data_IF_488521392139
#
_entry.id   IF_488521392139
#
_cell.length_a   1.000
_cell.length_b   1.000
_cell.length_c   1.000
_cell.angle_alpha   90.00
_cell.angle_beta   90.00
_cell.angle_gamma   90.00
#
_symmetry.space_group_name_H-M   'P 1'
#
loop_
_entity.id
_entity.type
_entity.pdbx_description
1 polymer ?
#
# COMPACT_ATOMS: atom_id res chain seq x y z
N UNK A 1 25.39 -0.44 -17.92
CA UNK A 1 24.22 -0.51 -17.95
C UNK A 1 23.34 -0.32 -16.72
N UNK A 2 22.74 0.54 -16.40
CA UNK A 2 22.33 0.64 -14.40
C UNK A 2 20.81 -1.05 -15.28
N UNK A 3 20.72 -1.56 -13.96
CA UNK A 3 20.10 -2.73 -14.72
C UNK A 3 18.84 -2.32 -13.86
N UNK A 4 17.69 -2.15 -15.07
CA UNK A 4 16.08 -1.79 -14.63
C UNK A 4 15.62 -2.79 -13.48
N UNK A 5 15.14 -2.16 -12.86
CA UNK A 5 14.14 -3.27 -11.86
C UNK A 5 12.63 -3.34 -11.75
N UNK A 6 12.59 -4.64 -12.42
CA UNK A 6 10.98 -5.34 -12.78
C UNK A 6 10.00 -5.21 -11.43
N UNK A 7 9.34 -4.43 -11.20
CA UNK A 7 8.60 -4.20 -10.18
C UNK A 7 7.08 -4.75 -10.55
N UNK A 8 6.54 -5.87 -9.86
CA UNK A 8 5.25 -6.38 -9.82
C UNK A 8 3.86 -5.27 -9.03
N UNK A 9 3.27 -4.58 -9.29
CA UNK A 9 2.02 -3.49 -9.34
C UNK A 9 0.85 -4.29 -8.61
N UNK A 10 0.56 -4.15 -7.17
CA UNK A 10 -1.07 -4.65 -7.18
C UNK A 10 -1.33 -3.57 -7.32
N UNK A 11 -2.56 -4.18 -8.12
CA UNK A 11 -3.26 -3.09 -8.39
C UNK A 11 -4.98 -3.16 -7.98
N UNK A 12 -4.82 -4.05 -7.19
CA UNK A 12 -6.28 -5.18 -6.52
C UNK A 12 -7.28 -3.50 -5.97
N UNK A 13 -6.47 -2.71 -5.25
CA UNK A 13 -7.26 -1.95 -4.91
C UNK A 13 -7.99 -0.15 -5.46
N UNK A 14 -6.87 -0.29 -6.96
CA UNK A 14 -7.34 0.91 -7.86
C UNK A 14 -8.90 1.29 -8.30
N UNK A 15 -10.07 0.25 -8.20
CA UNK A 15 -11.69 0.18 -8.33
C UNK A 15 -12.06 0.66 -6.96
N UNK A 16 -11.51 1.13 -5.72
CA UNK A 16 -11.65 1.42 -4.51
C UNK A 16 -12.45 3.01 -4.90
N UNK A 17 -13.56 3.20 -4.47
CA UNK A 17 -13.83 5.02 -4.67
C UNK A 17 -13.19 5.44 -3.42
N UNK A 18 -12.79 4.94 -2.70
CA UNK A 18 -12.40 5.77 -1.74
C UNK A 18 -10.81 5.75 -1.36
N UNK A 19 -10.03 6.57 -0.61
CA UNK A 19 -8.97 7.20 -1.01
C UNK A 19 -8.07 6.30 -0.87
N UNK A 20 -7.82 4.91 -0.75
CA UNK A 20 -6.81 4.20 -1.19
C UNK A 20 -6.92 3.65 -2.67
N UNK A 21 -8.18 3.76 -3.08
CA UNK A 21 -7.95 3.70 -4.58
C UNK A 21 -7.52 4.87 -5.52
N UNK A 22 -7.68 5.84 -4.75
CA UNK A 22 -7.53 7.20 -5.29
C UNK A 22 -5.73 7.19 -5.45
N UNK A 23 -5.32 6.99 -4.23
CA UNK A 23 -3.77 6.50 -3.96
C UNK A 23 -3.28 5.68 -4.99
N UNK A 24 -3.60 4.22 -4.88
CA UNK A 24 -3.03 3.13 -6.18
C UNK A 24 -3.05 3.59 -7.83
N UNK A 25 -4.43 4.29 -8.22
CA UNK A 25 -4.24 4.90 -9.32
C UNK A 25 -3.24 6.10 -9.55
N UNK A 26 -3.30 7.20 -8.51
CA UNK A 26 -2.48 8.50 -8.36
C UNK A 26 -0.87 8.21 -8.36
N UNK A 27 -0.24 6.61 -7.85
CA UNK A 27 0.83 6.29 -7.69
C UNK A 27 1.67 5.81 -8.94
N UNK A 28 0.91 5.50 -9.92
CA UNK A 28 0.87 4.16 -10.92
C UNK A 28 1.72 4.96 -12.24
N UNK A 29 1.09 6.08 -12.19
CA UNK A 29 1.77 7.11 -13.48
C UNK A 29 2.86 7.23 -13.09
N UNK A 30 3.55 7.97 -11.96
CA UNK A 30 4.41 8.69 -11.80
C UNK A 30 5.74 7.82 -11.26
N UNK A 31 5.37 6.50 -10.71
CA UNK A 31 6.24 4.79 -10.35
C UNK A 31 7.26 4.72 -11.98
N UNK A 32 6.05 4.39 -13.31
CA UNK A 32 6.31 3.94 -14.46
C UNK A 32 7.05 4.88 -15.28
N UNK A 33 7.46 6.41 -14.70
CA UNK A 33 8.23 7.08 -15.78
C UNK A 33 9.47 7.32 -14.86
N UNK A 34 9.72 6.78 -13.64
CA UNK A 34 11.11 6.46 -13.03
C UNK A 34 11.82 5.56 -13.49
N UNK A 35 13.01 6.75 -13.85
CA UNK A 35 14.16 6.02 -14.87
C UNK A 35 14.89 4.60 -14.17
N UNK A 36 14.93 3.57 -14.59
CA UNK A 36 15.54 2.56 -14.09
C UNK A 36 14.12 1.61 -13.60
N UNK A 37 13.28 1.83 -13.61
CA UNK A 37 12.07 0.99 -13.28
C UNK A 37 10.95 0.47 -14.38
N UNK A 38 10.71 -0.72 -13.94
CA UNK A 38 9.40 -1.79 -15.33
C UNK A 38 8.51 -1.55 -14.33
N UNK A 39 7.22 -1.13 -14.45
CA UNK A 39 6.22 -1.48 -13.63
C UNK A 39 5.50 -2.32 -14.75
N UNK A 40 5.34 -3.58 -13.71
CA UNK A 40 4.12 -4.65 -14.46
C UNK A 40 3.03 -4.66 -13.65
N UNK A 41 1.99 -4.17 -13.73
CA UNK A 41 0.43 -4.29 -13.56
C UNK A 41 -0.15 -5.43 -13.20
N UNK A 42 -0.34 -5.93 -11.99
CA UNK A 42 -1.11 -7.19 -12.06
C UNK A 42 -2.61 -7.79 -12.35
N UNK A 43 -3.18 -6.07 -12.86
CA UNK A 43 -4.66 -5.62 -13.77
C UNK A 43 -5.39 -7.21 -13.89
N UNK A 44 -6.28 -7.93 -14.55
CA UNK A 44 -7.26 -8.65 -14.10
C UNK A 44 -6.76 -9.94 -13.19
N UNK A 45 -5.55 -9.86 -12.72
CA UNK A 45 -5.62 -11.02 -12.04
C UNK A 45 -6.20 -10.52 -10.17
N UNK A 46 -5.82 -9.04 -10.25
CA UNK A 46 -6.08 -8.08 -9.05
C UNK A 46 -7.97 -7.47 -9.28
N UNK A 47 -8.53 -7.87 -10.06
CA UNK A 47 -10.12 -7.78 -10.63
C UNK A 47 -10.85 -8.44 -9.42
N UNK A 48 -10.90 -9.82 -9.58
CA UNK A 48 -11.91 -10.35 -8.65
C UNK A 48 -12.08 -10.15 -7.27
N UNK A 49 -10.73 -9.80 -6.63
CA UNK A 49 -10.76 -9.38 -5.49
C UNK A 49 -10.91 -7.89 -4.29
N UNK A 50 -11.23 -7.35 -5.69
CA UNK A 50 -12.17 -5.97 -5.10
C UNK A 50 -12.77 -5.75 -4.60
N UNK A 51 -12.59 -4.94 -3.08
CA UNK A 51 -13.75 -4.30 -2.01
C UNK A 51 -15.20 -4.09 -3.07
N UNK A 52 -15.78 -5.61 -2.76
CA UNK A 52 -17.56 -4.89 -2.74
C UNK A 52 -18.25 -4.78 -1.39
N UNK A 53 -17.96 -3.63 -1.06
CA UNK A 53 -18.72 -3.30 0.03
C UNK A 53 -20.17 -3.17 0.37
N UNK A 54 -20.74 -3.78 -0.75
CA UNK A 54 -22.42 -3.74 -0.74
C UNK A 54 -22.87 -4.68 -0.28
N UNK A 55 -23.72 -5.09 0.99
CA UNK A 55 -24.92 -5.16 1.69
C UNK A 55 -24.69 -6.96 1.17
N UNK A 56 -23.56 -7.93 1.44
CA UNK A 56 -23.82 -9.73 0.77
C UNK A 56 -23.59 -10.62 2.26
N UNK A 57 -24.64 -11.56 2.53
CA UNK A 57 -24.40 -12.57 3.16
C UNK A 57 -23.08 -13.18 3.69
N UNK A 58 -23.26 -13.63 4.83
CA UNK A 58 -22.09 -13.96 5.46
C UNK A 58 -21.59 -15.02 4.78
N UNK A 59 -21.87 -15.88 3.57
CA UNK A 59 -20.95 -17.20 2.65
C UNK A 59 -20.28 -16.20 1.90
N UNK A 60 -20.93 -15.31 1.55
CA UNK A 60 -20.25 -14.26 0.47
C UNK A 60 -19.33 -13.65 0.93
N UNK A 61 -19.38 -13.28 2.21
CA UNK A 61 -17.99 -12.18 2.92
C UNK A 61 -16.87 -13.66 3.19
N UNK A 62 -17.12 -14.84 3.76
CA UNK A 62 -16.30 -15.70 3.46
C UNK A 62 -15.59 -16.16 2.54
N UNK A 63 -16.66 -16.49 1.46
CA UNK A 63 -15.68 -16.32 -0.11
C UNK A 63 -14.76 -15.48 -0.58
N UNK A 64 -15.23 -14.12 -0.16
CA UNK A 64 -14.60 -12.72 -1.10
C UNK A 64 -13.32 -12.90 0.20
N UNK A 65 -13.16 -13.15 1.12
CA UNK A 65 -11.93 -12.83 2.38
C UNK A 65 -10.84 -14.09 1.43
N UNK A 66 -11.75 -15.43 1.54
CA UNK A 66 -10.95 -16.81 1.31
C UNK A 66 -10.44 -16.71 -0.01
N UNK A 67 -10.77 -15.86 -1.21
CA UNK A 67 -10.51 -15.47 -2.85
C UNK A 67 -9.42 -14.69 -2.38
N UNK A 68 -9.66 -13.79 -1.46
CA UNK A 68 -8.50 -12.27 -1.52
C UNK A 68 -7.40 -13.31 -1.14
N UNK A 69 -7.65 -13.68 -0.09
CA UNK A 69 -6.28 -14.99 0.87
C UNK A 69 -5.38 -15.46 -0.01
N UNK A 70 -6.20 -16.52 -1.16
CA UNK A 70 -5.48 -16.86 -2.44
C UNK A 70 -4.94 -16.13 -3.36
N UNK A 71 -5.37 -14.90 -3.47
CA UNK A 71 -4.70 -14.00 -4.28
C UNK A 71 -3.43 -13.70 -3.63
N UNK A 72 -3.28 -13.02 -2.38
CA UNK A 72 -2.06 -12.83 -1.93
C UNK A 72 -0.99 -14.56 -1.85
N UNK A 73 -1.61 -15.68 -1.60
CA UNK A 73 -0.85 -16.50 -1.00
C UNK A 73 0.09 -17.36 -2.21
N UNK A 74 -1.24 -17.12 -3.24
CA UNK A 74 -0.41 -17.56 -4.79
C UNK A 74 -0.66 -17.29 -6.10
N UNK A 75 -1.50 -16.53 -6.23
CA UNK A 75 -1.37 -16.05 -7.90
C UNK A 75 -0.79 -14.20 -7.56
N UNK A 76 -0.78 -13.75 -6.92
CA UNK A 76 0.23 -12.67 -6.70
C UNK A 76 1.95 -13.03 -6.64
N UNK A 77 2.05 -14.33 -5.92
CA UNK A 77 3.87 -14.59 -6.19
C UNK A 77 4.14 -15.34 -7.47
N UNK A 78 2.98 -15.90 -7.80
CA UNK A 78 3.08 -16.80 -9.02
C UNK A 78 3.33 -15.40 -10.39
N UNK A 79 2.59 -14.73 -10.31
CA UNK A 79 2.44 -13.34 -11.68
C UNK A 79 4.03 -13.08 -11.40
N UNK A 80 4.35 -12.63 -10.37
CA UNK A 80 5.56 -12.07 -10.07
C UNK A 80 6.80 -12.68 -10.31
N UNK A 81 6.67 -14.52 -10.24
CA UNK A 81 7.87 -15.27 -10.62
C UNK A 81 7.66 -15.47 -12.63
N UNK A 82 6.69 -15.41 -12.53
CA UNK A 82 6.20 -15.96 -14.22
C UNK A 82 7.17 -14.59 -14.93
N UNK A 83 6.89 -13.32 -14.68
CA UNK A 83 6.92 -11.95 -15.35
C UNK A 83 8.91 -11.88 -15.02
N UNK A 84 9.61 -12.58 -13.86
CA UNK A 84 10.33 -11.98 -13.25
C UNK A 84 10.85 -10.74 -13.22
N UNK A 85 9.98 -10.51 -11.64
CA UNK A 85 9.47 -9.49 -11.42
C UNK A 85 10.91 -9.41 -10.07
N UNK A 86 11.51 -8.72 -9.83
CA UNK A 86 12.60 -8.13 -8.78
C UNK A 86 11.82 -7.97 -7.57
N UNK A 87 10.68 -6.93 -7.45
CA UNK A 87 9.96 -6.77 -6.09
C UNK A 87 8.40 -6.59 -6.39
N UNK A 88 7.75 -7.16 -5.38
CA UNK A 88 6.10 -6.60 -5.25
C UNK A 88 5.73 -5.47 -4.72
N UNK A 89 5.03 -4.92 -5.70
CA UNK A 89 4.40 -3.54 -4.52
C UNK A 89 3.07 -3.60 -4.39
N UNK A 90 2.57 -3.50 -3.20
CA UNK A 90 1.25 -3.71 -2.60
C UNK A 90 0.83 -2.28 -2.53
N UNK A 91 0.00 -1.65 -2.72
CA UNK A 91 -0.64 -0.61 -2.46
C UNK A 91 -1.63 -0.81 -1.00
N UNK A 92 -1.45 -1.48 -0.28
CA UNK A 92 -2.54 -1.96 0.78
C UNK A 92 -1.87 -2.53 2.02
N UNK A 93 -2.56 -2.69 3.12
CA UNK A 93 -1.91 -2.97 4.64
C UNK A 93 -1.81 -4.92 4.23
N UNK A 94 -1.84 -5.56 3.07
CA UNK A 94 -1.49 -6.79 2.63
C UNK A 94 -0.51 -7.19 1.74
N UNK A 95 -0.27 -8.17 1.45
CA UNK A 95 0.69 -8.13 0.49
C UNK A 95 1.38 -9.97 0.30
N UNK A 96 2.24 -9.98 -0.52
CA UNK A 96 2.25 -11.64 -1.18
C UNK A 96 2.91 -12.05 0.47
N UNK A 97 2.12 -13.20 1.05
CA UNK A 97 1.94 -13.89 1.49
C UNK A 97 3.47 -15.39 1.47
N UNK A 98 3.79 -15.82 0.33
CA UNK A 98 4.48 -16.74 -0.21
C UNK A 98 5.79 -16.03 -1.30
N UNK A 99 6.14 -16.79 -1.77
CA UNK A 99 7.25 -16.91 -2.73
C UNK A 99 8.74 -16.57 -1.96
N UNK A 100 9.24 -15.91 -3.09
CA UNK A 100 11.00 -15.70 -3.22
C UNK A 100 11.16 -13.77 -3.19
N UNK A 101 10.06 -13.81 -4.03
CA UNK A 101 9.91 -12.24 -4.69
C UNK A 101 9.79 -11.09 -2.91
N UNK A 102 10.89 -10.36 -3.04
CA UNK A 102 10.37 -9.83 -1.22
C UNK A 102 9.17 -8.59 -1.89
N UNK A 103 8.27 -8.47 -1.19
CA UNK A 103 7.49 -7.43 -0.87
C UNK A 103 7.38 -6.18 -0.46
N UNK A 104 6.97 -5.07 -0.61
CA UNK A 104 6.99 -3.94 -0.39
C UNK A 104 5.25 -3.36 -0.10
N UNK A 105 5.19 -2.82 1.42
CA UNK A 105 3.51 -2.74 1.48
C UNK A 105 3.20 -1.30 1.74
N UNK A 106 2.00 -0.95 1.86
CA UNK A 106 1.81 0.70 2.43
C UNK A 106 0.39 0.30 3.12
N UNK A 107 1.07 0.89 4.40
CA UNK A 107 -0.07 1.40 5.77
C UNK A 107 -0.37 2.39 5.31
N UNK A 108 -2.04 2.57 5.04
CA UNK A 108 -2.74 4.05 5.13
C UNK A 108 -3.26 4.84 6.34
N UNK A 109 -3.29 3.66 7.36
CA UNK A 109 -4.20 3.70 8.62
C UNK A 109 -4.40 3.15 9.41
N UNK A 110 -3.51 2.79 10.69
CA UNK A 110 -4.70 1.65 12.10
C UNK A 110 -5.55 1.63 12.64
N UNK A 111 -6.47 2.34 11.94
CA UNK A 111 -8.03 2.44 11.94
C UNK A 111 -8.46 1.21 12.75
N UNK A 112 -8.46 0.01 12.06
CA UNK A 112 -8.40 -1.34 12.12
C UNK A 112 -8.17 -1.95 13.75
N UNK A 113 -6.89 -1.49 14.29
CA UNK A 113 -6.44 -1.54 15.72
C UNK A 113 -6.69 -0.65 16.64
N UNK A 114 -6.67 0.38 16.01
CA UNK A 114 -7.25 1.46 17.06
C UNK A 114 -8.97 1.97 17.45
N UNK A 115 -9.60 1.72 16.33
CA UNK A 115 -10.88 1.88 16.95
C UNK A 115 -11.41 0.34 16.18
N UNK A 116 -11.51 -0.68 16.98
CA UNK A 116 -11.80 -2.03 16.64
C UNK A 116 -13.69 -1.88 16.60
N UNK A 117 -13.94 -1.09 17.33
CA UNK A 117 -15.89 -1.44 17.72
C UNK A 117 -16.33 -0.07 15.92
N UNK A 118 -16.10 -0.11 15.07
CA UNK A 118 -16.21 0.68 13.86
C UNK A 118 -16.19 -0.35 12.95
N UNK A 119 -16.05 -1.25 13.20
CA UNK A 119 -15.75 -2.80 12.18
C UNK A 119 -16.57 -3.62 12.73
N UNK A 120 -17.17 -4.65 12.29
CA UNK A 120 -18.08 -5.67 12.49
C UNK A 120 -16.60 -6.87 13.46
N UNK A 121 -17.08 -7.14 13.95
CA UNK A 121 -16.14 -8.02 15.29
C UNK A 121 -14.40 -9.19 13.80
N UNK A 122 -15.79 -9.58 12.55
CA UNK A 122 -15.12 -10.53 11.91
C UNK A 122 -13.78 -9.79 10.52
N UNK A 123 -14.18 -8.62 10.23
CA UNK A 123 -13.71 -8.13 9.75
C UNK A 123 -12.75 -7.31 10.25
N UNK A 124 -12.56 -7.28 11.42
CA UNK A 124 -12.14 -6.63 12.27
C UNK A 124 -11.12 -7.41 12.56
N UNK A 125 -11.41 -8.64 13.14
CA UNK A 125 -10.23 -9.88 12.84
C UNK A 125 -9.24 -10.16 11.81
N UNK A 126 -9.89 -10.33 11.00
CA UNK A 126 -9.48 -10.69 9.60
C UNK A 126 -8.43 -9.74 9.15
N UNK A 127 -8.67 -8.37 9.35
CA UNK A 127 -7.78 -7.30 8.96
C UNK A 127 -7.12 -6.76 9.96
N UNK A 128 -7.05 -6.94 11.09
CA UNK A 128 -5.94 -7.30 11.99
C UNK A 128 -5.22 -8.29 11.73
N UNK A 129 -5.76 -9.29 11.38
CA UNK A 129 -4.70 -10.77 11.17
C UNK A 129 -3.55 -10.42 9.93
N UNK A 130 -4.43 -9.91 8.69
CA UNK A 130 -3.83 -9.74 7.55
C UNK A 130 -2.59 -8.54 7.58
N UNK A 131 -3.25 -7.26 8.53
CA UNK A 131 -1.95 -6.41 8.99
C UNK A 131 -1.12 -7.29 9.22
N UNK A 132 -1.03 -7.89 10.79
CA UNK A 132 -0.26 -8.66 11.28
C UNK A 132 0.87 -9.48 10.39
N UNK A 133 0.21 -10.46 9.42
CA UNK A 133 0.87 -10.77 9.13
C UNK A 133 1.58 -10.31 7.63
N UNK A 134 1.01 -9.40 7.06
CA UNK A 134 1.91 -8.22 6.10
C UNK A 134 2.96 -7.53 6.87
N UNK A 135 3.01 -7.19 7.92
CA UNK A 135 3.83 -6.61 8.50
C UNK A 135 5.09 -7.69 8.62
N UNK A 136 4.70 -8.96 9.10
CA UNK A 136 6.39 -10.12 8.78
C UNK A 136 6.80 -10.34 7.83
N UNK A 137 6.22 -10.47 6.82
CA UNK A 137 6.30 -10.62 5.12
C UNK A 137 6.85 -9.68 4.37
N UNK A 138 6.22 -8.69 5.01
CA UNK A 138 6.93 -7.75 3.57
C UNK A 138 8.48 -7.32 4.30
N UNK A 139 9.19 -7.32 3.39
CA UNK A 139 10.64 -7.07 3.52
C UNK A 139 10.61 -5.51 3.30
N UNK A 140 10.31 -4.43 3.45
CA UNK A 140 9.94 -3.12 3.21
C UNK A 140 8.08 -2.31 3.35
N UNK A 141 8.18 -1.58 4.54
CA UNK A 141 6.58 -1.15 4.53
C UNK A 141 7.14 0.56 4.16
N UNK A 142 5.95 0.75 3.93
CA UNK A 142 5.36 2.21 3.21
C UNK A 142 5.01 3.11 4.20
N UNK A 143 4.49 3.97 4.65
CA UNK A 143 3.72 4.87 5.27
C UNK A 143 3.37 6.08 4.84
N UNK A 144 1.66 6.13 4.85
CA UNK A 144 1.48 7.87 4.15
C UNK A 144 1.98 8.79 4.91
N UNK A 145 2.31 9.16 6.18
CA UNK A 145 2.56 9.81 7.00
C UNK A 145 3.30 9.39 8.62
N UNK A 146 4.07 10.64 8.88
CA UNK A 146 4.50 10.25 10.12
C UNK A 146 4.00 9.91 11.07
N UNK A 147 2.52 10.32 10.69
CA UNK A 147 2.05 9.77 12.89
C UNK A 147 1.52 8.09 12.28
N UNK A 148 1.08 7.88 11.14
CA UNK A 148 0.89 6.49 11.02
C UNK A 148 2.32 5.25 11.32
N UNK A 149 3.41 5.91 11.00
CA UNK A 149 5.00 5.37 11.00
C UNK A 149 4.93 5.53 12.57
N UNK A 150 4.73 6.50 13.33
CA UNK A 150 5.04 6.72 14.39
C UNK A 150 3.99 5.62 15.61
N UNK A 151 2.65 5.83 15.39
CA UNK A 151 1.62 4.62 15.62
C UNK A 151 1.65 3.29 15.24
N UNK A 152 2.20 3.04 14.13
CA UNK A 152 2.91 1.65 13.45
C UNK A 152 4.28 0.53 14.50
N UNK A 153 5.48 1.58 14.47
CA UNK A 153 6.30 1.68 15.70
C UNK A 153 6.45 1.28 16.66
N UNK A 154 5.37 2.10 17.55
CA UNK A 154 4.86 2.07 18.77
C UNK A 154 4.42 0.62 19.32
N UNK A 155 4.06 0.17 18.26
CA UNK A 155 2.61 -0.86 18.43
C UNK A 155 3.73 -2.46 17.83
N UNK A 156 4.37 -2.11 16.56
CA UNK A 156 5.25 -3.31 16.26
C UNK A 156 6.68 -2.92 15.88
N UNK A 157 7.50 -2.53 17.13
CA UNK A 157 9.25 -2.22 17.40
C UNK A 157 9.59 -2.89 16.30
N UNK A 158 9.55 -3.64 15.40
CA UNK A 158 10.33 -4.87 14.54
C UNK A 158 9.70 -4.45 13.17
N UNK A 159 8.57 -3.70 13.04
CA UNK A 159 8.69 -3.45 11.68
C UNK A 159 9.69 -2.21 10.82
N UNK A 160 9.87 -3.18 9.56
CA UNK A 160 11.21 -2.67 8.80
C UNK A 160 10.17 -1.35 7.91
N UNK A 161 10.15 0.05 8.74
CA UNK A 161 9.48 0.61 7.85
C UNK A 161 10.67 1.53 6.90
N UNK A 162 10.41 1.72 5.83
CA UNK A 162 10.97 3.07 5.05
C UNK A 162 10.49 4.09 5.71
N UNK A 163 11.35 5.15 5.89
CA UNK A 163 11.16 6.80 5.92
C UNK A 163 10.21 7.25 4.29
N UNK A 164 9.71 7.53 5.00
CA UNK A 164 8.88 8.72 3.60
C UNK A 164 8.64 8.22 2.21
N UNK A 165 7.30 7.65 2.45
CA UNK A 165 6.54 7.01 1.15
C UNK A 165 5.66 8.13 1.66
N UNK A 166 6.08 9.67 1.87
CA UNK A 166 4.85 10.32 1.30
C UNK A 166 4.31 11.18 -0.19
N UNK A 167 3.59 10.55 -0.28
CA UNK A 167 2.43 10.57 -1.68
C UNK A 167 1.43 10.80 -0.88
N UNK A 168 1.14 11.99 -0.58
CA UNK A 168 -0.03 12.74 -0.15
C UNK A 168 -0.22 14.00 -0.83
N UNK A 169 -0.93 13.37 -2.33
CA UNK A 169 -2.10 13.65 -3.03
C UNK A 169 -1.79 15.52 -3.54
N UNK A 170 -2.56 16.16 -4.56
CA UNK A 170 -1.65 16.82 -5.58
C UNK A 170 -0.98 17.99 -5.34
N UNK A 171 0.29 18.79 -5.30
CA UNK A 171 0.79 20.18 -5.32
C UNK A 171 -0.55 21.01 -5.73
N UNK A 172 -1.22 21.59 -5.18
CA UNK A 172 -1.64 22.76 -6.20
C UNK A 172 -1.57 23.04 -6.98
N UNK A 173 -2.48 22.98 -8.29
CA UNK A 173 -2.31 23.51 -9.64
C UNK A 173 -1.94 25.17 -9.71
N UNK A 174 -0.88 25.46 -8.73
CA UNK A 174 -0.33 26.86 -9.29
C UNK A 174 0.79 26.78 -9.66
N UNK A 175 0.50 27.59 -11.32
CA UNK A 175 1.72 27.42 -12.29
C UNK A 175 2.43 27.69 -11.74
N UNK A 176 3.66 26.74 -11.21
CA UNK A 176 4.95 27.22 -11.62
C UNK A 176 5.84 25.66 -11.12
N UNK A 177 6.23 25.28 -12.33
CA UNK A 177 7.64 24.53 -12.23
C UNK A 177 7.81 23.58 -10.85
N UNK A 178 7.26 22.71 -10.92
CA UNK A 178 7.68 21.79 -9.64
C UNK A 178 8.64 20.81 -9.94
N UNK A 179 9.67 20.91 -9.53
CA UNK A 179 10.73 20.27 -9.64
C UNK A 179 11.05 19.19 -8.50
N UNK A 180 10.90 17.62 -8.72
CA UNK A 180 10.61 16.78 -7.74
C UNK A 180 11.63 16.88 -7.08
N UNK A 181 11.85 16.89 -5.39
CA UNK A 181 13.30 16.51 -4.72
C UNK A 181 13.05 15.60 -3.85
N UNK A 182 13.91 14.74 -4.10
CA UNK A 182 13.66 13.30 -2.95
C UNK A 182 14.67 13.71 -2.15
N UNK A 183 13.98 14.37 -0.90
CA UNK A 183 15.15 14.92 0.05
C UNK A 183 15.35 13.91 0.72
N UNK A 184 16.73 13.06 1.05
CA UNK A 184 17.63 12.25 1.57
C UNK A 184 18.32 13.17 3.04
N UNK A 185 17.41 13.70 4.14
CA UNK A 185 18.29 13.92 5.05
C UNK A 185 17.23 13.96 5.78
N UNK A 186 18.20 14.09 6.94
CA UNK A 186 17.64 13.72 8.64
C UNK A 186 16.54 15.24 9.23
N UNK A 187 15.90 15.93 7.93
CA UNK A 187 15.30 17.47 8.81
C UNK A 187 13.78 16.69 8.72
N UNK A 188 13.32 17.21 10.41
CA UNK A 188 11.83 16.80 10.77
C UNK A 188 11.08 18.12 9.49
N UNK A 189 10.12 17.72 8.88
CA UNK A 189 9.17 18.75 8.37
C UNK A 189 8.35 19.31 9.49
N UNK A 190 8.77 20.75 9.89
CA UNK A 190 8.50 21.76 10.86
C UNK A 190 7.17 22.40 9.64
N UNK A 191 6.27 21.62 10.58
CA UNK A 191 4.75 22.43 10.12
C UNK A 191 4.75 24.23 9.84
N UNK A 192 4.43 24.41 8.79
CA UNK A 192 4.39 26.26 8.77
C UNK A 192 3.27 26.25 9.92
N UNK A 193 3.48 26.77 11.03
CA UNK A 193 2.68 27.96 11.96
C UNK A 193 1.58 28.37 11.15
N UNK A 194 0.30 27.70 11.55
CA UNK A 194 -1.00 29.05 11.01
C UNK A 194 -0.73 30.50 11.24
N UNK A 195 -0.32 30.88 10.51
CA UNK A 195 -0.38 32.65 10.48
C UNK A 195 -1.69 33.13 10.02
N UNK A 196 -1.89 33.25 11.34
CA UNK A 196 -3.47 34.29 11.33
C UNK A 196 -3.12 35.60 11.08
N UNK A 197 -3.91 36.04 9.82
CA UNK A 197 -4.19 36.62 8.51
C UNK A 197 -4.51 37.86 9.55
N UNK A 198 -4.17 38.90 8.67
CA UNK A 198 -4.88 40.30 8.87
C UNK A 198 -6.32 40.33 8.09
#
# INVERSE_FOLDING_TARGET
MARTLRVLFDDALALNPAGTGTFTRGIQTPLSRLDGIELIPAGSAARPHQLDIVNKGILRRMRNGADRVWYYLDTLPRLAARNRCDVIYCPAALTALRGRVPAVMTVFDMTTRLFPHTLDPLSGFYARQMLRIGLRRSSTICTISQAVRSELLSRYPRARTMRGCAWCWPARRDGATSRWSMKSSGSVCRMPSCGSGP
#
